data_IF_073377569077
#
_entry.id   IF_073377569077
#
_cell.length_a   1.000
_cell.length_b   1.000
_cell.length_c   1.000
_cell.angle_alpha   90.00
_cell.angle_beta   90.00
_cell.angle_gamma   90.00
#
_symmetry.space_group_name_H-M   'P 1'
#
loop_
_entity.id
_entity.type
_entity.pdbx_description
1 polymer ?
#
# COMPACT_ATOMS: atom_id res chain seq x y z
N UNK A 1 -1.70 -26.87 8.32
CA UNK A 1 -1.30 -26.74 9.49
C UNK A 1 0.08 -26.53 9.87
N UNK A 2 0.49 -26.10 11.01
CA UNK A 2 2.15 -26.09 11.69
C UNK A 2 1.53 -27.34 12.82
N UNK A 3 3.07 -27.95 12.66
CA UNK A 3 3.53 -28.84 13.61
C UNK A 3 4.64 -28.31 14.80
N UNK A 4 4.78 -28.82 15.45
CA UNK A 4 5.96 -28.59 16.60
C UNK A 4 6.50 -29.88 17.19
N UNK A 5 7.51 -29.89 16.63
CA UNK A 5 8.76 -31.04 17.03
C UNK A 5 9.06 -31.27 18.39
N UNK A 6 8.69 -31.84 19.38
CA UNK A 6 9.41 -31.69 20.58
C UNK A 6 10.90 -32.32 20.81
N UNK A 7 11.23 -33.02 19.85
CA UNK A 7 12.42 -33.41 20.20
C UNK A 7 13.25 -32.77 19.68
N UNK A 8 13.05 -31.70 18.81
CA UNK A 8 14.29 -30.79 18.14
C UNK A 8 13.77 -29.00 18.60
N UNK A 9 13.01 -29.37 18.47
CA UNK A 9 12.11 -28.05 19.28
C UNK A 9 11.95 -26.95 18.17
N UNK A 10 11.45 -27.22 16.88
CA UNK A 10 11.59 -27.06 15.63
C UNK A 10 9.91 -27.06 14.85
N UNK A 11 9.69 -26.03 14.58
CA UNK A 11 8.11 -26.00 13.68
C UNK A 11 8.66 -26.79 12.08
N UNK A 12 7.60 -27.75 12.00
CA UNK A 12 7.69 -28.43 10.52
C UNK A 12 6.39 -28.35 10.09
N UNK A 13 6.46 -28.52 8.75
CA UNK A 13 5.44 -28.27 7.94
C UNK A 13 4.13 -29.99 7.85
N UNK A 14 3.36 -29.99 7.36
CA UNK A 14 2.73 -31.43 7.15
C UNK A 14 3.83 -32.24 6.03
N UNK A 15 4.31 -30.91 4.92
CA UNK A 15 4.53 -31.67 3.67
C UNK A 15 5.88 -31.94 4.05
N UNK A 16 6.86 -31.49 4.80
CA UNK A 16 8.35 -32.02 6.01
C UNK A 16 8.14 -33.02 6.21
N UNK A 17 6.91 -33.52 7.11
CA UNK A 17 6.82 -34.71 7.67
C UNK A 17 6.63 -35.90 6.26
N UNK A 18 5.48 -35.53 5.73
CA UNK A 18 5.13 -36.68 4.94
C UNK A 18 6.12 -37.01 3.66
N UNK A 19 7.62 -35.79 3.65
CA UNK A 19 8.97 -36.07 2.92
C UNK A 19 9.84 -36.70 3.98
N UNK A 20 9.85 -36.46 5.17
CA UNK A 20 10.70 -36.89 6.07
C UNK A 20 10.47 -38.57 6.32
N UNK A 21 9.28 -38.87 5.94
CA UNK A 21 8.57 -40.47 6.29
C UNK A 21 7.84 -41.08 5.33
N UNK A 22 8.82 -41.07 3.67
CA UNK A 22 8.18 -41.62 2.47
C UNK A 22 7.83 -43.10 3.03
N UNK A 23 8.32 -43.88 3.71
CA UNK A 23 7.48 -45.21 3.84
C UNK A 23 6.47 -45.00 4.91
N UNK A 24 5.99 -43.91 5.78
CA UNK A 24 4.43 -44.54 6.36
C UNK A 24 3.60 -43.84 5.49
N UNK A 25 2.31 -44.20 5.34
CA UNK A 25 1.26 -43.70 4.90
C UNK A 25 0.34 -43.32 5.78
N UNK A 26 0.41 -41.95 5.58
CA UNK A 26 -0.47 -40.87 6.74
C UNK A 26 -1.82 -40.57 5.95
N UNK A 27 -3.00 -40.95 7.30
CA UNK A 27 -4.32 -40.76 7.09
C UNK A 27 -4.33 -38.91 7.40
N UNK A 28 -4.88 -38.21 6.50
CA UNK A 28 -4.98 -36.88 6.27
C UNK A 28 -6.07 -36.37 6.90
N UNK A 29 -6.25 -35.24 7.54
CA UNK A 29 -5.93 -34.51 8.87
C UNK A 29 -4.99 -35.60 9.22
N UNK A 30 -3.61 -35.18 9.57
CA UNK A 30 -3.00 -35.97 10.92
C UNK A 30 -3.51 -36.08 12.18
N UNK A 31 -3.68 -37.37 12.50
CA UNK A 31 -4.25 -37.83 13.85
C UNK A 31 -3.79 -37.41 14.82
N UNK A 32 -4.19 -37.35 16.17
CA UNK A 32 -2.97 -36.81 17.24
C UNK A 32 -2.18 -37.86 17.67
N UNK A 33 -2.83 -39.22 17.49
CA UNK A 33 -1.94 -40.67 17.73
C UNK A 33 -0.73 -40.70 16.60
N UNK A 34 -0.95 -40.46 15.47
CA UNK A 34 -0.20 -40.37 14.25
C UNK A 34 1.34 -38.98 15.06
N UNK A 35 0.97 -38.31 15.00
CA UNK A 35 1.37 -37.33 15.59
C UNK A 35 2.68 -37.84 17.10
N UNK A 36 1.66 -37.87 17.90
CA UNK A 36 2.00 -38.32 19.06
C UNK A 36 3.18 -39.70 18.80
N UNK A 37 3.20 -40.33 18.13
CA UNK A 37 4.25 -41.86 17.74
C UNK A 37 4.86 -40.92 17.16
N UNK A 38 5.82 -39.69 16.51
CA UNK A 38 6.41 -38.95 15.70
C UNK A 38 7.26 -38.16 16.75
N UNK A 39 6.64 -37.91 17.73
CA UNK A 39 7.39 -36.96 19.01
C UNK A 39 6.65 -35.19 18.06
N UNK A 40 5.32 -34.83 17.69
CA UNK A 40 5.13 -33.82 16.71
C UNK A 40 3.71 -33.62 17.63
N UNK A 41 3.69 -32.72 17.69
CA UNK A 41 2.22 -32.10 18.54
C UNK A 41 1.58 -30.90 17.37
N UNK A 42 0.22 -30.29 17.57
CA UNK A 42 -0.47 -29.71 16.51
C UNK A 42 0.27 -28.18 17.10
N UNK A 43 0.49 -26.97 16.66
CA UNK A 43 0.77 -26.24 17.12
C UNK A 43 -0.64 -25.13 16.32
N UNK A 44 -0.66 -24.35 17.41
CA UNK A 44 -2.21 -23.26 17.48
C UNK A 44 -1.31 -22.26 17.43
N UNK A 45 -1.71 -20.96 16.79
CA UNK A 45 -1.62 -19.60 16.83
C UNK A 45 -2.10 -18.99 18.30
N UNK A 46 -1.63 -18.07 19.09
CA UNK A 46 -2.25 -17.67 19.94
C UNK A 46 -2.55 -16.30 19.11
N UNK A 47 -3.62 -15.52 20.38
CA UNK A 47 -3.84 -13.83 19.94
C UNK A 47 -3.01 -13.07 19.16
N UNK A 48 -3.31 -12.65 17.96
CA UNK A 48 -1.73 -11.98 17.65
C UNK A 48 -2.03 -10.42 18.27
N UNK A 49 -1.25 -9.75 19.16
CA UNK A 49 -1.23 -8.51 19.90
C UNK A 49 -1.68 -7.69 18.69
N UNK A 50 -2.40 -6.22 19.01
CA UNK A 50 -2.40 -5.26 18.61
C UNK A 50 -1.36 -4.31 18.64
N UNK A 51 -0.72 -3.58 17.82
CA UNK A 51 0.28 -3.39 17.42
C UNK A 51 -0.08 -2.29 16.26
N UNK A 52 1.02 -0.70 16.41
CA UNK A 52 1.27 0.28 15.50
C UNK A 52 1.88 -0.14 14.31
N UNK A 53 1.68 -0.50 13.39
CA UNK A 53 1.99 -0.45 12.16
C UNK A 53 3.09 0.37 11.46
N UNK A 54 2.93 1.97 11.74
CA UNK A 54 4.44 2.85 11.68
C UNK A 54 5.39 2.85 12.72
N UNK A 55 5.26 1.72 13.68
CA UNK A 55 6.27 2.13 14.82
C UNK A 55 7.30 0.69 15.16
N UNK A 56 6.03 -0.50 14.85
CA UNK A 56 6.71 -2.00 15.59
C UNK A 56 6.38 -3.06 14.68
N UNK A 57 6.80 -3.72 15.11
CA UNK A 57 6.65 -5.25 14.15
C UNK A 57 6.26 -6.27 15.08
N UNK A 58 5.13 -7.11 14.40
CA UNK A 58 4.95 -8.54 15.47
C UNK A 58 5.95 -9.75 14.90
N UNK A 59 6.85 -10.25 15.60
CA UNK A 59 7.92 -11.88 15.20
C UNK A 59 6.92 -12.77 16.31
N UNK A 60 7.05 -13.74 15.75
CA UNK A 60 6.97 -15.07 15.83
C UNK A 60 8.16 -15.07 17.15
N UNK A 61 7.56 -15.18 18.38
CA UNK A 61 8.28 -15.70 19.59
C UNK A 61 8.80 -16.97 19.59
N UNK A 62 9.09 -17.31 21.13
CA UNK A 62 9.25 -18.78 21.68
C UNK A 62 7.70 -19.77 21.63
N UNK A 63 7.70 -20.95 21.35
CA UNK A 63 7.07 -21.51 21.45
C UNK A 63 6.16 -22.04 22.82
N UNK A 64 4.77 -21.62 23.57
CA UNK A 64 4.52 -22.06 24.83
C UNK A 64 3.56 -23.08 24.89
N UNK A 65 3.95 -24.63 25.95
CA UNK A 65 3.07 -25.64 26.56
C UNK A 65 1.83 -24.43 27.16
N UNK A 66 0.84 -24.73 26.81
CA UNK A 66 -0.20 -24.97 27.60
C UNK A 66 -1.34 -26.04 27.28
N UNK A 67 -1.89 -26.59 28.72
CA UNK A 67 -2.56 -27.67 28.64
C UNK A 67 -2.74 -28.66 27.41
N UNK A 68 -0.93 -29.26 27.29
CA UNK A 68 -1.21 -30.45 26.17
C UNK A 68 -1.28 -29.88 24.71
N UNK A 69 -1.13 -28.48 24.08
CA UNK A 69 -1.39 -28.04 23.28
C UNK A 69 -0.53 -26.92 23.15
N UNK A 70 0.74 -26.85 21.60
CA UNK A 70 1.67 -25.90 21.58
C UNK A 70 0.99 -24.49 21.10
N UNK A 71 1.51 -23.11 21.43
CA UNK A 71 1.01 -21.91 21.17
C UNK A 71 2.02 -21.94 20.87
N UNK A 72 1.98 -20.89 19.40
CA UNK A 72 2.66 -19.88 18.99
C UNK A 72 2.85 -18.41 19.71
N UNK A 73 3.52 -18.04 20.24
CA UNK A 73 3.51 -16.50 20.62
C UNK A 73 3.87 -15.61 19.95
N UNK A 74 4.00 -14.28 20.15
CA UNK A 74 4.03 -13.56 19.06
C UNK A 74 4.51 -12.31 20.07
N UNK A 75 5.39 -11.37 20.09
CA UNK A 75 5.93 -10.01 20.90
C UNK A 75 6.38 -9.01 19.48
N UNK A 76 5.73 -7.98 20.41
CA UNK A 76 6.19 -6.54 19.65
C UNK A 76 7.27 -6.06 19.82
N UNK A 77 8.13 -6.12 18.62
CA UNK A 77 9.49 -5.28 18.82
C UNK A 77 9.28 -3.95 18.37
N UNK A 78 9.78 -2.73 18.59
CA UNK A 78 10.40 -1.74 17.77
C UNK A 78 10.97 -1.72 16.35
N UNK A 79 10.46 -1.06 15.11
CA UNK A 79 10.85 -1.61 13.67
C UNK A 79 12.08 -0.52 13.31
N UNK A 80 13.35 -1.47 13.45
CA UNK A 80 14.68 -0.92 13.11
C UNK A 80 14.61 0.16 12.57
N UNK A 81 15.25 1.45 12.77
CA UNK A 81 15.06 2.79 11.75
C UNK A 81 15.42 2.71 10.33
N UNK A 82 16.37 1.99 9.74
CA UNK A 82 16.39 1.96 7.98
C UNK A 82 15.17 1.15 7.79
N UNK A 83 14.29 0.36 8.15
CA UNK A 83 13.26 0.07 7.74
C UNK A 83 11.74 1.13 7.83
N UNK A 84 12.32 1.94 8.60
CA UNK A 84 11.66 3.71 8.61
C UNK A 84 11.93 4.29 7.68
N UNK A 85 13.25 4.71 7.44
CA UNK A 85 14.02 5.10 6.00
C UNK A 85 13.39 5.14 5.01
N UNK A 86 13.50 3.22 4.76
CA UNK A 86 12.87 3.00 3.77
C UNK A 86 11.49 3.35 3.39
N UNK A 87 11.24 3.06 4.14
CA UNK A 87 9.28 3.59 4.02
C UNK A 87 9.10 4.90 3.66
N UNK A 88 9.73 6.03 4.51
CA UNK A 88 9.89 7.14 4.26
C UNK A 88 10.35 7.52 2.84
N UNK A 89 11.34 6.88 2.01
CA UNK A 89 11.80 7.26 1.00
C UNK A 89 11.25 6.39 -0.09
N UNK A 90 10.42 5.25 0.03
CA UNK A 90 9.46 4.69 -1.02
C UNK A 90 7.95 5.69 -0.99
N UNK A 91 7.45 6.46 0.22
CA UNK A 91 6.85 7.04 0.23
C UNK A 91 6.86 8.40 -0.34
N UNK A 92 8.14 9.36 -0.27
CA UNK A 92 8.78 9.99 -1.13
C UNK A 92 8.59 9.98 -2.53
N UNK A 93 9.32 8.95 -3.16
CA UNK A 93 9.42 8.38 -4.56
C UNK A 93 7.72 8.26 -4.88
N UNK A 94 6.78 7.91 -4.21
CA UNK A 94 5.78 7.54 -4.69
C UNK A 94 5.01 8.94 -5.28
N UNK A 95 4.89 9.89 -3.82
CA UNK A 95 4.45 11.40 -3.81
C UNK A 95 5.41 12.14 -5.30
N UNK A 96 6.85 11.89 -6.03
CA UNK A 96 7.48 12.23 -6.67
C UNK A 96 6.71 11.58 -7.77
N UNK A 97 6.79 10.62 -8.01
CA UNK A 97 6.03 9.72 -9.25
C UNK A 97 4.49 10.67 -9.89
N UNK A 98 3.66 10.63 -8.86
CA UNK A 98 2.16 10.74 -8.92
C UNK A 98 2.35 12.56 -9.43
N UNK A 99 3.41 13.64 -8.73
CA UNK A 99 3.53 14.77 -9.15
C UNK A 99 3.97 14.85 -10.76
N UNK A 100 4.65 14.24 -10.78
CA UNK A 100 5.68 14.06 -12.62
C UNK A 100 4.18 13.33 -13.61
N UNK A 101 2.71 12.50 -13.09
CA UNK A 101 2.33 12.13 -13.94
C UNK A 101 1.52 13.32 -14.17
N UNK A 102 1.18 13.84 -12.86
CA UNK A 102 0.26 15.22 -12.83
C UNK A 102 1.36 16.64 -14.15
N UNK A 103 2.24 16.16 -14.17
CA UNK A 103 3.03 17.46 -14.41
C UNK A 103 3.07 17.21 -16.36
N UNK A 104 3.18 15.54 -16.48
CA UNK A 104 3.09 15.22 -17.87
C UNK A 104 1.26 15.51 -18.10
N UNK A 105 0.47 14.92 -17.62
CA UNK A 105 -0.98 15.27 -18.15
C UNK A 105 -1.23 16.81 -18.69
N UNK A 106 -0.65 17.39 -17.53
CA UNK A 106 -0.62 18.98 -18.04
C UNK A 106 0.01 19.66 -19.04
N UNK A 107 0.68 18.48 -19.52
CA UNK A 107 2.05 19.37 -20.27
C UNK A 107 1.19 20.43 -21.63
N UNK A 108 0.17 19.43 -22.22
CA UNK A 108 -0.48 20.25 -23.27
C UNK A 108 -1.03 21.52 -23.24
N UNK A 109 -1.22 21.76 -21.53
CA UNK A 109 -1.61 23.14 -21.57
C UNK A 109 -1.19 24.19 -21.82
N UNK A 110 0.64 24.12 -21.85
CA UNK A 110 1.90 25.17 -21.73
C UNK A 110 2.12 25.33 -23.20
N UNK A 111 1.85 24.30 -24.14
CA UNK A 111 2.32 24.61 -25.33
C UNK A 111 1.59 25.75 -26.17
N UNK A 112 2.54 26.69 -27.12
CA UNK A 112 1.89 27.79 -27.94
C UNK A 112 0.74 27.31 -28.72
N UNK A 113 0.65 26.20 -29.31
CA UNK A 113 -1.04 25.99 -29.75
C UNK A 113 -1.40 25.13 -28.86
N UNK A 114 -1.91 25.14 -28.11
CA UNK A 114 -2.61 25.21 -26.66
C UNK A 114 -3.97 25.88 -27.28
N UNK A 115 -5.09 25.49 -27.28
CA UNK A 115 -6.28 25.86 -27.40
C UNK A 115 -7.18 26.73 -26.12
N UNK A 116 -6.30 26.93 -24.71
CA UNK A 116 -6.39 27.40 -23.77
C UNK A 116 -6.54 28.90 -24.41
N UNK A 117 -7.03 29.92 -23.66
CA UNK A 117 -6.70 31.30 -23.60
C UNK A 117 -5.66 31.37 -22.71
N UNK A 118 -5.16 32.99 -22.52
CA UNK A 118 -4.02 33.09 -21.53
C UNK A 118 -4.55 33.11 -20.33
N UNK A 119 -6.36 33.42 -20.00
CA UNK A 119 -6.54 33.42 -18.37
C UNK A 119 -6.10 31.59 -17.99
N UNK A 120 -6.35 30.92 -18.71
CA UNK A 120 -6.64 29.40 -18.37
C UNK A 120 -4.98 29.13 -18.38
N UNK A 121 -4.17 28.90 -19.49
CA UNK A 121 -2.42 29.28 -19.51
C UNK A 121 -2.24 29.66 -17.98
N UNK A 122 -2.92 30.70 -17.35
CA UNK A 122 -1.98 30.91 -16.46
C UNK A 122 -2.43 30.46 -14.71
N UNK A 123 -3.47 30.21 -14.79
CA UNK A 123 -3.91 28.88 -14.11
C UNK A 123 -3.57 27.78 -14.20
N UNK A 124 -3.47 27.37 -15.43
CA UNK A 124 -2.46 25.85 -15.32
C UNK A 124 -0.58 26.03 -15.26
N UNK A 125 -0.16 27.19 -15.56
CA UNK A 125 1.27 27.62 -14.84
C UNK A 125 0.99 27.88 -13.74
N UNK A 126 0.42 28.74 -12.57
CA UNK A 126 0.47 28.32 -11.19
C UNK A 126 0.00 26.98 -10.47
N UNK A 127 -0.78 26.64 -11.46
CA UNK A 127 -0.91 24.78 -10.67
C UNK A 127 0.65 24.13 -10.70
N UNK A 128 1.34 24.02 -11.85
CA UNK A 128 2.64 23.54 -12.49
C UNK A 128 3.25 23.91 -11.38
N UNK A 129 3.27 25.19 -10.84
CA UNK A 129 4.15 25.69 -9.72
C UNK A 129 4.56 24.63 -8.72
N UNK A 130 2.76 25.45 -8.60
CA UNK A 130 2.36 24.17 -7.04
C UNK A 130 2.99 22.84 -6.75
N UNK A 131 2.74 21.97 -8.00
CA UNK A 131 2.98 20.72 -8.13
C UNK A 131 4.73 20.45 -8.10
N UNK A 132 5.45 21.33 -8.38
CA UNK A 132 6.52 21.26 -8.16
C UNK A 132 7.55 22.11 -7.27
N UNK A 133 6.97 22.72 -6.38
CA UNK A 133 6.94 23.39 -5.16
C UNK A 133 6.75 22.09 -3.84
N UNK A 134 6.40 20.85 -3.94
CA UNK A 134 5.66 20.11 -2.87
C UNK A 134 6.94 19.43 -2.35
N UNK A 135 8.06 18.59 -2.98
CA UNK A 135 8.58 18.46 -2.43
C UNK A 135 9.86 19.49 -1.45
N UNK A 136 9.63 20.69 -1.12
CA UNK A 136 10.21 21.57 -0.50
C UNK A 136 9.09 22.02 0.66
N UNK A 137 7.89 21.60 0.75
CA UNK A 137 6.93 21.96 1.60
C UNK A 137 7.07 21.32 3.20
N UNK A 138 6.89 22.15 4.00
CA UNK A 138 6.68 21.66 5.19
C UNK A 138 5.77 20.28 5.52
N UNK A 139 6.31 19.19 5.75
CA UNK A 139 5.18 17.95 5.64
C UNK A 139 5.25 16.96 4.85
N UNK A 140 6.04 17.10 3.86
CA UNK A 140 6.32 16.36 2.38
C UNK A 140 6.95 15.16 3.35
N UNK A 141 6.94 13.72 2.43
CA UNK A 141 5.33 13.41 2.16
C UNK A 141 4.11 12.99 2.32
N UNK A 142 3.79 13.88 3.57
CA UNK A 142 2.62 13.41 3.77
C UNK A 142 1.11 14.28 3.71
N UNK A 143 1.69 15.37 3.03
CA UNK A 143 0.78 16.51 2.79
C UNK A 143 0.20 16.19 1.17
N UNK A 144 -1.15 16.30 1.19
CA UNK A 144 -1.60 16.25 -0.34
C UNK A 144 -0.99 16.50 -1.41
N UNK A 145 -0.91 16.20 -2.53
CA UNK A 145 -0.54 17.13 -3.87
C UNK A 145 -1.38 17.81 -4.19
N UNK A 146 -1.34 19.18 -4.37
CA UNK A 146 -2.15 20.41 -5.74
C UNK A 146 -3.49 19.35 -6.14
N UNK A 147 -4.58 19.86 -6.13
CA UNK A 147 -5.80 19.63 -6.46
C UNK A 147 -5.81 20.58 -7.99
N UNK A 148 -5.73 19.58 -9.04
CA UNK A 148 -5.93 20.01 -10.84
C UNK A 148 -6.95 20.83 -10.69
N UNK A 149 -7.20 22.04 -12.19
CA UNK A 149 -8.17 22.43 -12.24
C UNK A 149 -9.35 21.37 -12.95
N UNK A 150 -9.49 20.16 -12.91
CA UNK A 150 -10.03 19.71 -13.60
C UNK A 150 -11.44 18.67 -12.25
N UNK A 151 -10.97 19.08 -11.16
CA UNK A 151 -12.05 18.94 -10.20
C UNK A 151 -12.39 20.05 -10.21
N UNK A 152 -13.72 20.28 -11.04
CA UNK A 152 -14.76 21.41 -10.84
C UNK A 152 -15.03 22.74 -9.86
N UNK A 153 -14.50 23.67 -10.50
CA UNK A 153 -14.77 25.17 -10.16
C UNK A 153 -15.78 25.66 -10.29
N UNK A 154 -16.27 24.72 -11.83
CA UNK A 154 -17.39 25.78 -12.05
C UNK A 154 -18.60 24.43 -13.01
N UNK A 155 -20.10 24.75 -11.70
CA UNK A 155 -20.96 23.66 -12.05
C UNK A 155 -21.88 24.98 -13.04
N UNK A 156 -21.07 26.18 -13.37
CA UNK A 156 -21.65 27.39 -14.52
C UNK A 156 -21.70 27.28 -15.73
N UNK A 157 -20.52 26.56 -16.28
CA UNK A 157 -20.58 26.53 -17.55
C UNK A 157 -21.86 25.65 -18.54
N UNK A 158 -22.58 26.23 -18.68
CA UNK A 158 -23.67 25.89 -19.70
C UNK A 158 -23.44 27.12 -20.70
N UNK A 159 -22.75 26.33 -21.73
CA UNK A 159 -22.32 26.96 -23.08
C UNK A 159 -23.64 26.95 -23.99
N UNK A 160 -24.60 27.49 -23.40
CA UNK A 160 -25.80 28.06 -23.94
C UNK A 160 -25.18 28.57 -25.69
N UNK A 161 -26.03 28.07 -26.03
CA UNK A 161 -25.55 27.63 -27.71
C UNK A 161 -26.47 28.75 -28.64
N UNK A 162 -27.66 28.67 -28.06
CA UNK A 162 -28.54 28.99 -28.71
C UNK A 162 -28.55 30.90 -28.60
N UNK A 163 -27.84 31.35 -28.10
CA UNK A 163 -27.82 32.87 -27.85
C UNK A 163 -26.73 33.37 -29.07
N UNK A 164 -25.88 33.12 -29.61
CA UNK A 164 -25.10 33.52 -30.65
C UNK A 164 -25.81 33.97 -32.20
N UNK A 165 -26.78 35.14 -31.96
CA UNK A 165 -27.40 35.62 -33.01
C UNK A 165 -26.90 37.01 -33.64
N UNK A 166 -26.09 36.42 -34.94
CA UNK A 166 -25.19 36.78 -35.42
C UNK A 166 -26.15 38.43 -36.78
N UNK A 167 -26.28 39.37 -35.74
CA UNK A 167 -26.62 40.59 -36.32
C UNK A 167 -25.79 41.47 -36.88
N UNK A 168 -24.98 41.43 -37.88
CA UNK A 168 -24.32 42.15 -39.01
C UNK A 168 -24.83 42.93 -40.25
N UNK A 169 -25.01 43.91 -40.57
CA UNK A 169 -26.04 44.11 -42.09
C UNK A 169 -24.64 43.88 -43.07
N UNK A 170 -25.50 43.04 -44.15
CA UNK A 170 -24.22 42.73 -45.02
C UNK A 170 -24.05 44.01 -45.98
N UNK A 171 -22.61 44.13 -45.97
CA UNK A 171 -22.22 45.22 -47.32
C UNK A 171 -22.90 45.39 -48.30
N UNK A 172 -23.62 46.58 -48.54
CA UNK A 172 -24.29 46.42 -49.90
C UNK A 172 -23.26 46.27 -51.60
#
# INVERSE_FOLDING_TARGET
MRYYDITNSTIVSERQILKANPSTSFALPLSDAALAGLNLAKLLEDARPSYDADTQTVIEGAVEERSGSYYQTYSVIDRPAEAIENDLNNKKSQVRAQRNARLTETDWAMMPDSPLIDYDKGIMASYRTALRDVPAQAGFPNNPLPEGPDQRPYESWTYNSTDFVWEAPLPK
#
